data_IF_402462280112
#
_entry.id   IF_402462280112
#
_cell.length_a   1.000
_cell.length_b   1.000
_cell.length_c   1.000
_cell.angle_alpha   90.00
_cell.angle_beta   90.00
_cell.angle_gamma   90.00
#
_symmetry.space_group_name_H-M   'P 1'
#
loop_
_entity.id
_entity.type
_entity.pdbx_description
1 polymer ?
#
# COMPACT_ATOMS: atom_id res chain seq x y z
N UNK A 1 0.74 8.15 21.70
CA UNK A 1 -0.30 6.68 21.73
C UNK A 1 -0.45 5.38 20.27
N UNK A 2 -0.03 6.64 18.90
CA UNK A 2 0.28 6.03 17.76
C UNK A 2 0.98 4.38 18.10
N UNK A 3 2.44 4.81 18.41
CA UNK A 3 3.31 4.05 19.14
C UNK A 3 3.42 2.28 19.51
N UNK A 4 2.21 2.09 19.88
CA UNK A 4 1.98 0.86 20.56
C UNK A 4 0.54 0.13 19.81
N UNK A 5 -0.08 0.93 18.80
CA UNK A 5 -0.93 0.05 17.67
C UNK A 5 -0.14 -0.30 16.84
N UNK A 6 0.98 -0.14 15.99
CA UNK A 6 1.56 -0.35 15.20
C UNK A 6 2.73 -1.60 15.78
N UNK A 7 3.11 -1.78 16.61
CA UNK A 7 4.43 -2.24 17.20
C UNK A 7 3.64 -3.99 17.36
N UNK A 8 3.44 -5.04 16.56
CA UNK A 8 2.70 -6.10 17.32
C UNK A 8 2.74 -7.17 16.27
N UNK A 9 3.25 -8.52 16.46
CA UNK A 9 3.19 -9.59 16.00
C UNK A 9 1.95 -9.98 14.74
N UNK A 10 0.65 -9.63 15.57
CA UNK A 10 -0.39 -9.63 15.19
C UNK A 10 -0.62 -8.86 13.35
N UNK A 11 -0.29 -7.48 13.73
CA UNK A 11 0.11 -5.87 12.86
C UNK A 11 1.01 -6.37 11.62
N UNK A 12 2.15 -7.38 11.83
CA UNK A 12 2.67 -7.71 11.15
C UNK A 12 2.17 -8.59 9.88
N UNK A 13 1.34 -9.28 10.70
CA UNK A 13 0.67 -10.32 10.15
C UNK A 13 -0.64 -10.55 9.71
N UNK A 14 -0.85 -9.00 9.85
CA UNK A 14 -2.39 -8.50 8.54
C UNK A 14 -1.78 -7.43 7.67
N UNK A 15 -0.44 -7.19 8.09
CA UNK A 15 0.31 -6.41 6.60
C UNK A 15 0.78 -7.72 5.24
N UNK A 16 0.66 -8.66 6.11
CA UNK A 16 1.30 -9.35 5.18
C UNK A 16 0.51 -10.10 4.37
N UNK A 17 -0.42 -10.54 5.17
CA UNK A 17 -1.69 -10.94 4.64
C UNK A 17 -2.64 -10.14 3.66
N UNK A 18 -2.58 -8.64 3.79
CA UNK A 18 -2.93 -7.64 2.96
C UNK A 18 -2.25 -7.49 1.80
N UNK A 19 -0.85 -8.09 2.34
CA UNK A 19 -0.06 -7.52 0.91
C UNK A 19 -0.26 -9.19 -0.23
N UNK A 20 -0.32 -10.08 0.21
CA UNK A 20 -0.58 -11.35 -0.25
C UNK A 20 -1.76 -11.25 -1.04
N UNK A 21 -2.97 -10.84 -0.44
CA UNK A 21 -4.22 -10.56 -0.72
C UNK A 21 -4.62 -9.53 -1.92
N UNK A 22 -3.61 -8.55 -1.58
CA UNK A 22 -3.62 -7.36 -3.16
C UNK A 22 -2.93 -8.00 -4.09
N UNK A 23 -2.16 -8.51 -4.32
CA UNK A 23 -1.05 -8.91 -5.19
C UNK A 23 -2.16 -9.85 -5.96
N UNK A 24 -2.79 -11.10 -5.33
CA UNK A 24 -3.71 -11.97 -5.80
C UNK A 24 -4.62 -11.23 -6.72
N UNK A 25 -5.72 -10.43 -6.12
CA UNK A 25 -6.26 -8.99 -6.48
C UNK A 25 -6.11 -8.20 -7.82
N UNK A 26 -4.49 -8.27 -7.45
CA UNK A 26 -3.74 -7.52 -8.93
C UNK A 26 -3.56 -8.43 -10.00
N UNK A 27 -3.36 -9.47 -9.73
CA UNK A 27 -3.15 -10.70 -11.05
C UNK A 27 -4.23 -11.31 -11.67
N UNK A 28 -5.46 -11.31 -10.47
CA UNK A 28 -6.94 -11.45 -11.02
C UNK A 28 -7.47 -10.35 -11.91
N UNK A 29 -7.35 -9.49 -11.63
CA UNK A 29 -8.09 -7.94 -12.36
C UNK A 29 -7.14 -8.03 -13.66
N UNK A 30 -5.65 -8.27 -13.63
CA UNK A 30 -5.10 -8.64 -15.10
C UNK A 30 -5.41 -9.55 -16.21
N UNK A 31 -5.26 -10.85 -15.18
CA UNK A 31 -6.21 -11.76 -16.11
C UNK A 31 -7.59 -11.59 -16.55
N UNK A 32 -8.56 -11.27 -16.05
CA UNK A 32 -9.93 -10.95 -16.14
C UNK A 32 -9.85 -9.80 -17.37
N UNK A 33 -9.31 -8.65 -17.31
CA UNK A 33 -8.66 -7.54 -18.27
C UNK A 33 -7.93 -8.19 -19.41
N UNK A 34 -7.10 -8.97 -19.67
CA UNK A 34 -6.94 -9.72 -20.62
C UNK A 34 -7.53 -11.01 -21.53
N UNK A 35 -8.46 -11.33 -20.48
CA UNK A 35 -9.41 -12.11 -20.93
C UNK A 35 -10.81 -11.34 -21.85
N UNK A 36 -11.18 -10.33 -21.12
CA UNK A 36 -12.52 -9.86 -21.74
C UNK A 36 -11.60 -9.07 -23.22
N UNK A 37 -10.35 -8.83 -23.00
CA UNK A 37 -9.89 -8.40 -24.50
C UNK A 37 -9.87 -9.38 -25.35
N UNK A 38 -9.63 -10.22 -24.93
CA UNK A 38 -9.17 -11.92 -26.26
C UNK A 38 -10.84 -12.60 -26.07
N UNK A 39 -11.93 -12.39 -25.56
CA UNK A 39 -13.39 -12.64 -26.10
C UNK A 39 -13.69 -11.68 -26.45
N UNK A 40 -13.30 -10.46 -26.80
CA UNK A 40 -13.90 -9.11 -27.68
C UNK A 40 -15.34 -8.55 -27.13
N UNK A 41 -15.27 -8.92 -25.39
CA UNK A 41 -16.27 -8.17 -24.89
C UNK A 41 -15.92 -6.52 -24.56
N UNK A 42 -14.45 -6.60 -24.67
CA UNK A 42 -13.54 -5.34 -24.18
C UNK A 42 -12.42 -5.10 -25.31
N UNK A 43 -12.76 -3.78 -25.57
CA UNK A 43 -12.05 -3.07 -26.96
C UNK A 43 -10.61 -2.42 -26.75
N UNK A 44 -10.14 -2.83 -24.93
CA UNK A 44 -9.43 -1.97 -24.94
C UNK A 44 -8.83 -2.85 -23.01
N UNK A 45 -7.44 -3.01 -23.23
CA UNK A 45 -6.86 -3.63 -22.11
C UNK A 45 -6.92 -2.11 -20.68
N UNK A 46 -8.08 -2.57 -19.79
CA UNK A 46 -8.68 -1.83 -18.79
C UNK A 46 -7.58 -2.06 -17.14
N UNK A 47 -6.05 -1.47 -17.24
CA UNK A 47 -5.56 -1.79 -16.16
C UNK A 47 -5.74 -1.00 -14.74
N UNK A 48 -6.99 -0.14 -14.82
CA UNK A 48 -7.02 0.60 -13.41
C UNK A 48 -6.89 -0.16 -12.20
N UNK A 49 -8.29 -1.63 -12.43
CA UNK A 49 -8.50 -2.22 -11.11
C UNK A 49 -6.83 -3.05 -10.68
N UNK A 50 -6.13 -3.45 -11.91
CA UNK A 50 -5.17 -3.79 -11.56
C UNK A 50 -3.72 -3.04 -10.57
N UNK A 51 -4.17 -1.64 -11.32
CA UNK A 51 -2.99 -0.77 -10.99
C UNK A 51 -3.49 -0.24 -8.91
N UNK A 52 -4.54 0.08 -9.02
CA UNK A 52 -5.14 -0.12 -7.82
C UNK A 52 -4.89 -1.03 -6.51
N UNK A 53 -4.71 -2.25 -6.98
CA UNK A 53 -4.83 -3.84 -6.41
C UNK A 53 -3.07 -3.02 -5.96
N UNK A 54 -2.61 -3.41 -6.84
CA UNK A 54 -0.93 -3.11 -7.14
C UNK A 54 -0.44 -1.97 -5.89
N UNK A 55 -1.09 -0.57 -5.98
CA UNK A 55 -0.75 -0.16 -4.99
C UNK A 55 -1.20 0.21 -4.05
N UNK A 56 -2.18 -0.59 -3.31
CA UNK A 56 -2.32 -0.93 -1.85
C UNK A 56 -1.24 -2.41 -1.80
N UNK A 57 -1.21 -3.25 -2.38
CA UNK A 57 0.18 -4.01 -2.19
C UNK A 57 1.05 -3.24 -1.73
N UNK A 58 1.59 -2.50 -2.33
CA UNK A 58 3.22 -1.69 -2.04
C UNK A 58 2.35 -0.95 -0.61
N UNK A 59 1.69 -0.52 -0.43
CA UNK A 59 1.57 0.57 0.74
C UNK A 59 1.67 -0.56 1.88
N UNK A 60 0.99 -1.93 1.37
CA UNK A 60 0.90 -2.91 2.56
C UNK A 60 2.22 -3.47 3.27
N UNK A 61 2.94 -3.54 2.17
CA UNK A 61 4.85 -3.46 2.39
C UNK A 61 5.29 -3.04 2.84
N UNK A 62 5.13 -1.36 2.42
CA UNK A 62 6.09 -0.19 2.85
C UNK A 62 5.42 0.51 4.08
N UNK A 63 4.32 0.00 4.68
CA UNK A 63 3.87 0.61 5.63
C UNK A 63 5.12 1.56 6.74
N UNK A 64 5.80 0.41 7.15
CA UNK A 64 6.58 0.77 8.30
C UNK A 64 7.63 1.96 7.71
N UNK A 65 8.20 1.87 6.48
CA UNK A 65 9.24 3.20 5.78
C UNK A 65 8.09 4.24 5.67
N UNK A 66 6.65 4.26 5.65
CA UNK A 66 6.08 5.28 5.57
C UNK A 66 5.75 5.84 7.56
N UNK A 67 5.84 5.17 8.56
CA UNK A 67 6.04 5.30 9.57
C UNK A 67 7.18 6.09 9.83
N UNK A 68 8.29 5.69 9.50
CA UNK A 68 9.53 5.94 9.62
C UNK A 68 9.69 7.76 9.18
N UNK A 69 9.57 7.91 8.31
CA UNK A 69 9.53 8.69 7.47
C UNK A 69 8.58 10.06 8.27
N UNK A 70 7.43 9.87 8.75
CA UNK A 70 6.39 10.29 8.99
C UNK A 70 7.16 10.78 10.56
N UNK A 71 7.26 9.73 11.25
CA UNK A 71 8.15 10.35 12.75
C UNK A 71 9.42 10.90 12.59
N UNK A 72 10.23 11.02 11.24
CA UNK A 72 11.24 11.84 11.12
C UNK A 72 10.91 13.22 10.71
N UNK A 73 9.99 13.53 10.10
CA UNK A 73 9.24 14.38 9.72
C UNK A 73 8.99 15.47 10.75
N UNK A 74 8.45 14.79 11.81
CA UNK A 74 7.57 15.15 12.92
C UNK A 74 9.10 16.04 13.90
N UNK A 75 10.37 15.20 14.44
CA UNK A 75 11.49 15.37 14.96
C UNK A 75 11.96 16.66 14.26
N UNK A 76 12.16 16.48 12.42
CA UNK A 76 12.59 17.97 12.35
C UNK A 76 11.94 18.81 12.58
N UNK A 77 10.89 18.77 12.24
CA UNK A 77 9.34 19.88 13.12
C UNK A 77 9.81 20.29 14.04
N UNK A 78 9.43 19.42 15.26
CA UNK A 78 9.87 20.17 16.44
C UNK A 78 11.77 20.81 17.13
N UNK A 79 12.44 20.32 16.20
CA UNK A 79 13.39 20.68 16.57
C UNK A 79 13.76 22.49 15.22
N UNK A 80 12.98 22.20 14.63
CA UNK A 80 12.80 23.46 13.57
C UNK A 80 12.46 24.73 14.99
N UNK A 81 10.93 24.21 15.64
CA UNK A 81 9.69 25.15 16.17
C UNK A 81 10.64 25.34 17.79
N UNK A 82 11.35 24.58 18.02
CA UNK A 82 12.71 24.93 19.28
C UNK A 82 13.61 25.88 19.03
N UNK A 83 13.85 26.04 17.63
CA UNK A 83 14.99 26.76 17.29
C UNK A 83 14.47 28.28 16.89
N UNK A 84 13.29 28.50 17.43
CA UNK A 84 11.84 29.39 16.69
C UNK A 84 11.71 30.64 18.19
N UNK A 85 11.72 29.96 19.14
CA UNK A 85 11.08 30.09 20.66
C UNK A 85 12.32 30.49 21.14
#
# INVERSE_FOLDING_TARGET
MFDKMFKGKSFDNFLRLSFFMFMVLTFLSLGQSIYDRVTGEAEQIVLKPALTFMFFAFFAKYQYAFQYWSKRLERINEEERQRQL
#
